data_IF_309957451395
#
_entry.id   IF_309957451395
#
_cell.length_a   1.000
_cell.length_b   1.000
_cell.length_c   1.000
_cell.angle_alpha   90.00
_cell.angle_beta   90.00
_cell.angle_gamma   90.00
#
_symmetry.space_group_name_H-M   'P 1'
#
loop_
_entity.id
_entity.type
_entity.pdbx_description
1 polymer ?
#
# COMPACT_ATOMS: atom_id res chain seq x y z
N UNK A 1 28.75 -52.40 0.28
CA UNK A 1 27.34 -53.03 -0.05
C UNK A 1 26.53 -52.95 1.39
N UNK A 2 25.30 -52.44 1.25
CA UNK A 2 24.13 -52.62 2.03
C UNK A 2 24.20 -51.87 3.42
N UNK A 3 23.82 -50.60 4.27
CA UNK A 3 22.17 -49.84 3.83
C UNK A 3 21.20 -50.53 4.62
N UNK A 4 20.85 -49.55 5.07
CA UNK A 4 19.37 -49.40 5.74
C UNK A 4 18.64 -48.34 6.26
N UNK A 5 18.33 -47.15 6.18
CA UNK A 5 17.67 -46.52 6.42
C UNK A 5 16.15 -46.99 7.05
N UNK A 6 16.24 -46.17 8.36
CA UNK A 6 14.75 -46.18 9.24
C UNK A 6 13.69 -45.36 8.43
N UNK A 7 12.73 -45.70 8.46
CA UNK A 7 11.44 -45.13 7.69
C UNK A 7 10.74 -44.20 9.11
N UNK A 8 10.09 -43.17 8.78
CA UNK A 8 8.89 -42.72 9.66
C UNK A 8 7.24 -42.51 9.05
N UNK A 9 6.54 -42.93 10.12
CA UNK A 9 5.45 -43.09 9.67
C UNK A 9 4.59 -41.86 10.18
N UNK A 10 3.81 -41.13 9.54
CA UNK A 10 2.66 -39.84 9.93
C UNK A 10 2.03 -39.82 8.54
N UNK A 11 0.66 -40.30 9.05
CA UNK A 11 -0.27 -40.25 7.66
C UNK A 11 -0.87 -39.19 7.59
N UNK A 12 -1.20 -38.75 6.49
CA UNK A 12 -2.37 -37.68 6.28
C UNK A 12 -2.55 -38.14 4.84
N UNK A 13 -3.94 -38.48 4.56
CA UNK A 13 -5.41 -38.55 3.45
C UNK A 13 -5.26 -37.21 2.74
N UNK A 14 -5.48 -36.79 2.19
CA UNK A 14 -6.13 -35.64 1.56
C UNK A 14 -6.84 -36.64 0.07
N UNK A 15 -7.97 -36.29 -0.41
CA UNK A 15 -8.91 -37.22 -1.28
C UNK A 15 -8.17 -36.80 -2.73
N UNK A 16 -8.78 -37.86 -3.82
CA UNK A 16 -7.94 -37.99 -4.60
C UNK A 16 -9.56 -38.09 -5.44
N UNK A 17 -10.00 -37.02 -6.63
CA UNK A 17 -11.15 -36.67 -7.46
C UNK A 17 -10.85 -37.47 -8.84
N UNK A 18 -12.20 -37.70 -9.10
CA UNK A 18 -12.79 -37.73 -10.68
C UNK A 18 -12.92 -39.42 -11.13
N UNK A 19 -13.98 -39.62 -11.29
CA UNK A 19 -14.42 -40.51 -12.12
C UNK A 19 -15.74 -39.70 -13.38
N UNK A 20 -14.98 -39.55 -14.60
CA UNK A 20 -15.38 -39.70 -15.80
C UNK A 20 -16.88 -40.40 -15.86
N UNK A 21 -18.04 -39.97 -16.18
CA UNK A 21 -18.82 -40.63 -17.27
C UNK A 21 -19.22 -39.74 -18.38
N UNK A 22 -19.10 -40.12 -19.64
CA UNK A 22 -19.03 -39.95 -20.95
C UNK A 22 -20.40 -40.91 -21.41
N UNK A 23 -21.20 -39.95 -22.38
CA UNK A 23 -22.12 -40.64 -22.92
C UNK A 23 -23.81 -39.74 -23.20
N UNK A 24 -24.69 -39.69 -23.69
CA UNK A 24 -26.07 -38.69 -23.53
C UNK A 24 -26.76 -39.63 -23.31
N UNK A 25 -27.81 -38.46 -22.15
CA UNK A 25 -29.26 -38.89 -21.93
C UNK A 25 -30.08 -38.93 -23.20
N UNK A 26 -31.10 -38.86 -23.60
CA UNK A 26 -31.93 -38.76 -24.63
C UNK A 26 -32.69 -37.83 -24.17
N UNK A 27 -33.86 -37.23 -25.49
CA UNK A 27 -34.68 -36.40 -25.33
C UNK A 27 -35.78 -35.95 -24.54
N UNK A 28 -35.83 -36.63 -23.37
CA UNK A 28 -37.37 -36.55 -22.39
C UNK A 28 -37.32 -36.77 -21.18
N UNK A 29 -36.48 -36.05 -20.47
CA UNK A 29 -36.77 -35.65 -18.97
C UNK A 29 -37.16 -33.99 -18.65
N UNK A 30 -37.95 -33.58 -18.74
CA UNK A 30 -38.95 -32.26 -18.35
C UNK A 30 -39.22 -32.62 -16.80
N UNK A 31 -38.51 -32.17 -15.48
CA UNK A 31 -39.19 -32.68 -14.18
C UNK A 31 -39.72 -31.07 -14.26
N UNK A 32 -41.04 -31.02 -14.47
CA UNK A 32 -41.77 -29.97 -13.60
C UNK A 32 -41.45 -29.71 -12.56
N UNK A 33 -41.58 -28.17 -12.01
CA UNK A 33 -41.06 -27.04 -11.07
C UNK A 33 -41.92 -27.40 -9.72
N UNK A 34 -43.59 -27.74 -10.23
CA UNK A 34 -44.18 -28.77 -9.62
C UNK A 34 -44.16 -29.34 -8.78
N UNK A 35 -43.27 -30.59 -9.02
CA UNK A 35 -43.29 -31.58 -8.00
C UNK A 35 -42.04 -31.54 -6.96
N UNK A 36 -41.94 -30.19 -6.45
CA UNK A 36 -40.71 -30.00 -5.24
C UNK A 36 -41.47 -28.69 -4.10
N UNK A 37 -42.65 -28.71 -4.10
CA UNK A 37 -43.51 -27.69 -3.15
C UNK A 37 -44.82 -28.50 -2.85
N UNK A 38 -45.72 -29.40 -2.15
CA UNK A 38 -47.05 -29.76 -2.50
C UNK A 38 -47.98 -28.51 -1.18
N UNK A 39 -47.33 -27.65 -0.66
CA UNK A 39 -48.37 -27.05 0.01
C UNK A 39 -48.56 -25.48 0.04
N UNK A 40 -48.90 -24.89 -1.54
CA UNK A 40 -49.06 -23.56 -1.88
C UNK A 40 -50.17 -23.97 -2.64
N UNK A 41 -52.00 -24.38 -2.66
CA UNK A 41 -53.21 -24.40 -3.41
C UNK A 41 -54.15 -24.91 -2.44
N UNK A 42 -54.75 -24.18 -2.09
CA UNK A 42 -56.43 -24.33 -1.49
C UNK A 42 -57.44 -23.22 -1.88
N UNK A 43 -58.14 -23.94 -2.73
CA UNK A 43 -59.42 -23.21 -3.48
C UNK A 43 -60.13 -21.92 -3.20
N UNK A 44 -60.82 -21.57 -4.38
CA UNK A 44 -62.05 -20.28 -3.98
C UNK A 44 -63.12 -20.29 -3.74
N UNK A 45 -63.95 -19.04 -3.13
CA UNK A 45 -65.48 -19.32 -3.15
C UNK A 45 -66.11 -20.35 -2.44
N UNK A 46 -67.21 -19.57 -1.61
CA UNK A 46 -68.31 -20.04 -0.72
C UNK A 46 -69.22 -18.65 -0.26
N UNK A 47 -70.44 -18.98 -0.71
CA UNK A 47 -71.69 -17.92 -0.66
C UNK A 47 -72.06 -17.13 0.63
N UNK A 48 -73.15 -16.39 0.40
CA UNK A 48 -73.91 -15.68 1.11
C UNK A 48 -74.81 -14.71 1.69
N UNK A 49 -75.13 -14.39 0.92
CA UNK A 49 -76.70 -13.46 1.10
C UNK A 49 -76.07 -11.78 1.82
N UNK A 50 -76.78 -10.74 0.93
CA UNK A 50 -77.15 -9.33 1.11
C UNK A 50 -78.92 -9.22 2.30
N UNK A 51 -78.84 -8.35 2.71
CA UNK A 51 -79.62 -7.65 3.10
C UNK A 51 -79.51 -6.16 3.58
N UNK A 52 -80.08 -5.43 2.26
CA UNK A 52 -80.98 -3.72 2.70
C UNK A 52 -80.52 -2.71 3.39
N UNK A 53 -80.03 -1.43 2.44
CA UNK A 53 -79.25 -0.52 2.92
C UNK A 53 -80.09 0.54 4.05
N UNK A 54 -79.92 1.23 5.25
CA UNK A 54 -80.64 1.87 5.79
C UNK A 54 -79.62 3.44 5.40
N UNK A 55 -80.14 4.10 5.08
CA UNK A 55 -79.88 5.73 5.03
C UNK A 55 -78.75 6.21 5.76
N UNK A 56 -78.10 7.05 5.05
CA UNK A 56 -76.33 7.16 5.64
C UNK A 56 -77.15 8.55 6.72
N UNK A 57 -76.03 8.27 7.86
CA UNK A 57 -76.15 9.83 8.60
C UNK A 57 -74.86 10.37 8.39
N UNK A 58 -75.44 11.91 7.78
CA UNK A 58 -74.19 12.96 7.58
C UNK A 58 -73.11 12.78 9.05
N UNK A 59 -71.61 12.93 8.98
CA UNK A 59 -71.04 13.08 9.74
C UNK A 59 -69.46 13.42 9.47
N UNK A 60 -68.94 14.97 9.91
CA UNK A 60 -67.85 15.90 9.87
C UNK A 60 -66.65 15.19 9.49
N UNK A 61 -66.42 16.15 8.16
CA UNK A 61 -64.86 15.71 7.83
C UNK A 61 -63.93 16.17 8.47
N UNK A 62 -62.70 15.73 9.52
CA UNK A 62 -62.03 16.41 10.03
C UNK A 62 -61.05 16.57 8.96
N UNK A 63 -60.05 17.99 9.74
CA UNK A 63 -59.19 18.31 8.35
C UNK A 63 -58.19 17.61 8.25
N UNK A 64 -57.68 17.55 7.73
CA UNK A 64 -56.26 16.41 7.00
C UNK A 64 -55.31 16.70 8.19
N UNK A 65 -54.74 15.28 8.74
CA UNK A 65 -53.36 15.64 9.47
C UNK A 65 -52.12 15.60 8.98
N UNK A 66 -51.66 16.52 9.29
CA UNK A 66 -50.17 16.79 8.88
C UNK A 66 -49.46 15.47 9.21
N UNK A 67 -48.64 15.50 8.03
CA UNK A 67 -47.63 13.83 8.15
C UNK A 67 -46.59 14.09 9.06
N UNK A 68 -45.80 13.47 10.54
CA UNK A 68 -44.98 13.68 11.12
C UNK A 68 -43.78 14.37 10.53
N UNK A 69 -43.03 15.25 11.45
CA UNK A 69 -41.41 15.19 10.50
C UNK A 69 -41.07 14.38 10.83
N UNK A 70 -39.79 14.33 9.73
CA UNK A 70 -39.04 12.88 9.24
C UNK A 70 -37.83 13.91 10.55
N UNK A 71 -37.00 12.93 11.29
CA UNK A 71 -36.56 12.89 12.27
C UNK A 71 -34.86 13.52 11.37
N UNK A 72 -34.38 14.79 12.07
CA UNK A 72 -33.29 15.29 11.75
C UNK A 72 -32.15 14.08 12.06
N UNK A 73 -31.34 13.86 10.91
CA UNK A 73 -30.02 12.74 11.20
C UNK A 73 -28.62 13.99 11.87
N UNK A 74 -28.33 12.92 13.16
CA UNK A 74 -27.90 13.61 13.23
C UNK A 74 -26.15 14.30 12.50
N UNK A 75 -25.70 15.56 12.59
CA UNK A 75 -24.81 16.12 12.09
C UNK A 75 -23.43 15.14 12.51
N UNK A 76 -23.14 14.74 11.45
CA UNK A 76 -21.49 14.20 11.34
C UNK A 76 -20.40 15.07 11.49
N UNK A 77 -20.16 15.24 12.81
CA UNK A 77 -19.50 16.48 13.32
C UNK A 77 -17.78 15.18 12.62
N UNK A 78 -17.57 15.99 11.43
CA UNK A 78 -16.53 15.44 10.54
C UNK A 78 -15.57 16.54 11.88
N UNK A 79 -14.31 14.94 12.28
CA UNK A 79 -13.31 15.25 13.26
C UNK A 79 -12.37 16.58 12.50
N UNK A 80 -12.03 17.32 13.31
CA UNK A 80 -11.58 18.64 13.38
C UNK A 80 -9.94 18.35 12.82
N UNK A 81 -9.89 18.39 11.19
CA UNK A 81 -8.62 18.66 11.66
C UNK A 81 -7.93 19.41 11.71
N UNK A 82 -6.82 19.20 12.82
CA UNK A 82 -5.95 20.55 13.56
C UNK A 82 -4.93 20.74 11.84
N UNK A 83 -5.69 21.94 10.99
CA UNK A 83 -3.96 22.17 10.09
C UNK A 83 -3.02 22.20 11.16
N UNK A 84 -1.49 21.64 11.10
CA UNK A 84 -0.66 21.85 11.49
C UNK A 84 0.01 23.59 11.14
N UNK A 85 -0.04 24.08 11.81
CA UNK A 85 0.42 25.39 11.53
C UNK A 85 1.90 25.42 10.62
N UNK A 86 1.63 25.17 9.60
CA UNK A 86 3.29 24.60 9.02
C UNK A 86 3.96 25.75 9.19
N UNK A 87 5.19 25.67 9.78
CA UNK A 87 6.46 26.69 10.11
C UNK A 87 6.38 27.45 8.94
N UNK A 88 6.00 28.59 8.39
CA UNK A 88 6.43 29.21 6.54
C UNK A 88 7.71 29.15 6.66
N UNK A 89 8.94 29.29 7.68
CA UNK A 89 10.54 29.52 7.23
C UNK A 89 10.94 28.24 6.69
N UNK A 90 11.75 29.18 5.65
CA UNK A 90 12.71 28.28 4.43
C UNK A 90 13.43 28.04 4.91
N UNK A 91 14.18 28.45 6.44
CA UNK A 91 15.38 27.53 6.95
C UNK A 91 14.93 25.77 7.11
N UNK A 92 13.80 25.53 7.40
CA UNK A 92 13.57 24.56 8.14
C UNK A 92 13.28 23.18 6.55
N UNK A 93 13.25 23.59 5.44
CA UNK A 93 13.60 23.38 4.49
C UNK A 93 14.74 22.50 4.16
N UNK A 94 14.26 21.00 3.59
CA UNK A 94 15.44 20.22 3.25
C UNK A 94 16.05 20.55 1.12
N UNK A 95 16.97 20.34 0.80
CA UNK A 95 17.34 20.66 -0.70
C UNK A 95 17.09 19.51 -1.69
N UNK A 96 16.78 20.07 -2.57
CA UNK A 96 16.07 18.62 -3.64
C UNK A 96 17.81 18.72 -4.04
N UNK A 97 18.32 17.49 -3.70
CA UNK A 97 19.69 16.95 -3.60
C UNK A 97 19.72 15.77 -4.64
N UNK A 98 20.38 15.72 -5.09
CA UNK A 98 21.14 14.51 -6.35
C UNK A 98 21.33 13.08 -5.33
N UNK A 99 21.83 13.80 -4.30
CA UNK A 99 21.94 12.53 -2.95
C UNK A 99 21.07 12.48 -2.45
N UNK A 100 20.72 11.02 -1.92
CA UNK A 100 19.27 10.17 -0.70
C UNK A 100 19.81 10.83 0.42
N UNK A 101 18.17 11.20 0.67
CA UNK A 101 18.32 11.37 2.63
C UNK A 101 17.93 9.92 2.85
N UNK A 102 18.64 9.30 3.94
CA UNK A 102 18.81 7.86 4.16
C UNK A 102 18.73 7.89 5.71
N UNK A 103 17.71 7.71 6.28
CA UNK A 103 17.67 7.34 7.58
C UNK A 103 17.72 6.37 8.19
N UNK A 104 18.31 6.16 8.98
CA UNK A 104 19.51 4.91 9.54
C UNK A 104 19.21 4.63 11.14
N UNK A 105 18.51 3.90 11.64
CA UNK A 105 17.99 4.19 13.42
C UNK A 105 17.06 5.57 13.70
N UNK A 106 17.92 6.50 13.93
CA UNK A 106 17.87 7.73 14.38
C UNK A 106 18.52 8.87 13.86
N UNK A 107 19.29 8.52 12.91
CA UNK A 107 20.42 9.74 11.66
C UNK A 107 19.86 9.89 10.31
N UNK A 108 20.01 10.79 10.47
CA UNK A 108 19.36 11.00 8.91
C UNK A 108 20.89 11.93 8.46
N UNK A 109 21.40 10.55 7.36
CA UNK A 109 22.28 10.86 6.26
C UNK A 109 21.62 11.59 5.08
N UNK A 110 23.05 12.09 4.43
CA UNK A 110 22.59 12.47 2.96
C UNK A 110 23.71 11.50 2.14
N UNK A 111 23.19 10.50 1.69
CA UNK A 111 24.08 9.46 0.78
C UNK A 111 24.40 9.80 -0.54
N UNK A 112 25.15 9.64 -0.68
CA UNK A 112 25.18 9.25 -2.16
C UNK A 112 25.73 7.79 -2.78
N UNK A 113 24.86 7.89 -3.67
CA UNK A 113 23.99 6.56 -3.93
C UNK A 113 25.28 5.57 -4.20
N UNK A 114 26.30 6.32 -5.51
CA UNK A 114 26.82 5.62 -6.55
C UNK A 114 28.44 5.56 -5.32
N UNK A 115 28.67 6.48 -4.76
CA UNK A 115 29.55 5.95 -4.13
C UNK A 115 29.78 5.86 -2.78
N UNK A 116 28.49 5.94 -1.80
CA UNK A 116 28.62 5.21 -0.55
C UNK A 116 29.18 6.64 0.46
N UNK A 117 29.33 7.72 -0.22
CA UNK A 117 30.03 9.01 0.64
C UNK A 117 28.66 9.54 1.26
N UNK A 118 28.71 9.91 2.52
CA UNK A 118 27.71 10.52 3.22
C UNK A 118 28.57 12.04 4.68
N UNK A 119 27.15 12.21 4.48
CA UNK A 119 27.85 13.59 5.67
C UNK A 119 26.37 13.05 6.51
N UNK A 120 26.23 13.60 7.89
CA UNK A 120 25.36 13.53 8.72
C UNK A 120 24.54 14.58 8.49
N UNK A 121 23.07 14.61 8.27
CA UNK A 121 22.06 15.88 8.23
C UNK A 121 22.04 16.18 9.68
N UNK A 122 21.57 15.45 10.60
CA UNK A 122 21.47 15.41 11.78
C UNK A 122 20.87 13.63 12.41
N UNK A 123 21.35 13.91 14.09
CA UNK A 123 21.16 12.95 15.03
C UNK A 123 19.58 13.17 15.86
N UNK A 124 19.77 11.78 16.40
CA UNK A 124 18.45 11.93 17.41
C UNK A 124 16.90 11.93 16.38
N UNK A 125 16.90 11.76 15.25
CA UNK A 125 15.75 11.79 14.76
C UNK A 125 14.62 10.63 15.12
N UNK A 126 13.65 11.53 15.98
CA UNK A 126 12.64 10.29 16.77
C UNK A 126 13.39 10.03 18.05
N UNK A 127 13.46 11.13 19.31
CA UNK A 127 13.53 11.20 20.62
C UNK A 127 12.87 10.01 21.18
N UNK A 128 11.30 9.65 21.14
CA UNK A 128 10.61 8.82 21.48
C UNK A 128 10.91 6.99 20.87
N UNK A 129 11.55 7.11 20.66
CA UNK A 129 12.69 5.69 20.42
C UNK A 129 11.65 4.45 19.28
N UNK A 130 10.68 5.32 18.78
CA UNK A 130 10.47 4.58 17.60
C UNK A 130 10.94 5.23 16.23
N UNK A 131 11.33 3.96 15.47
CA UNK A 131 12.06 4.28 14.12
C UNK A 131 10.94 4.88 13.34
N UNK A 132 11.12 5.38 12.25
CA UNK A 132 10.76 6.06 11.26
C UNK A 132 10.74 5.38 9.94
N UNK A 133 9.22 4.91 9.43
CA UNK A 133 9.08 4.19 8.11
C UNK A 133 8.94 4.90 6.92
N UNK A 134 8.63 4.66 5.75
CA UNK A 134 7.75 4.91 4.90
C UNK A 134 7.91 6.66 4.41
N UNK A 135 9.76 6.64 4.11
CA UNK A 135 10.24 8.17 3.96
C UNK A 135 9.51 8.63 2.47
N UNK A 136 9.35 10.01 2.87
CA UNK A 136 9.18 10.67 1.27
C UNK A 136 9.86 11.82 1.49
N UNK A 137 10.59 12.54 0.09
CA UNK A 137 10.60 14.05 -0.14
C UNK A 137 9.72 14.61 -0.84
N UNK A 138 8.46 15.41 -0.37
CA UNK A 138 7.96 16.24 -1.48
C UNK A 138 8.42 17.37 -2.34
N UNK A 139 8.80 17.30 -3.16
CA UNK A 139 9.59 18.43 -3.87
C UNK A 139 8.66 19.63 -4.05
N UNK A 140 7.63 20.09 -3.40
CA UNK A 140 6.70 20.97 -3.73
C UNK A 140 6.74 21.86 -2.62
N UNK A 141 7.43 21.30 -1.36
CA UNK A 141 7.15 22.55 -0.32
C UNK A 141 8.84 21.85 0.64
N UNK A 142 9.54 20.99 0.02
CA UNK A 142 10.93 20.70 0.35
C UNK A 142 10.98 19.95 1.74
N UNK A 143 9.50 19.15 2.01
CA UNK A 143 9.96 18.74 3.50
C UNK A 143 10.31 16.90 3.64
N UNK A 144 10.46 16.73 4.35
CA UNK A 144 10.17 15.09 4.32
C UNK A 144 9.38 14.41 5.54
N UNK A 145 8.73 13.71 5.11
CA UNK A 145 7.24 12.83 5.78
C UNK A 145 7.48 11.47 5.48
N UNK A 146 7.55 10.82 7.04
CA UNK A 146 7.32 9.64 7.15
C UNK A 146 6.18 9.15 8.42
N UNK A 147 5.85 7.89 8.28
CA UNK A 147 5.33 7.38 9.76
C UNK A 147 5.89 7.13 10.84
N UNK A 148 5.28 7.57 11.90
CA UNK A 148 5.61 6.60 13.19
C UNK A 148 4.48 6.07 13.68
N UNK A 149 4.48 4.97 13.54
CA UNK A 149 3.30 3.90 13.73
C UNK A 149 2.43 4.34 12.32
N UNK A 150 1.07 4.85 12.93
CA UNK A 150 0.16 5.00 12.09
C UNK A 150 0.06 6.67 11.34
N UNK A 151 0.57 7.50 12.79
CA UNK A 151 1.00 9.11 12.33
C UNK A 151 2.04 9.25 11.40
N UNK A 152 1.50 10.18 10.50
CA UNK A 152 2.17 10.71 9.49
C UNK A 152 2.52 12.27 10.37
N UNK A 153 3.93 12.34 9.87
CA UNK A 153 4.57 13.30 10.63
C UNK A 153 5.51 13.69 9.22
N UNK A 154 5.85 15.05 9.53
CA UNK A 154 6.36 16.11 9.04
C UNK A 154 7.85 16.52 9.60
N UNK A 155 9.04 16.08 8.80
CA UNK A 155 10.23 16.38 9.31
C UNK A 155 10.99 17.12 9.22
N UNK A 156 11.35 18.26 9.76
CA UNK A 156 12.07 19.96 9.91
C UNK A 156 13.42 19.38 9.28
N UNK A 157 13.96 20.31 8.90
CA UNK A 157 15.42 20.44 8.47
C UNK A 157 15.84 21.45 9.78
N UNK A 158 16.24 21.46 10.88
CA UNK A 158 16.68 22.69 12.01
C UNK A 158 17.61 21.58 12.17
N UNK A 159 18.50 20.68 12.00
CA UNK A 159 19.57 20.23 12.48
C UNK A 159 19.36 19.77 14.01
N UNK A 160 18.29 19.06 14.04
CA UNK A 160 17.41 18.41 15.46
C UNK A 160 16.69 17.14 14.46
N UNK A 161 15.98 17.05 13.96
CA UNK A 161 14.73 16.66 12.85
C UNK A 161 13.66 16.56 13.83
N UNK A 162 13.39 17.89 14.45
CA UNK A 162 12.17 18.24 14.54
C UNK A 162 11.16 17.52 14.23
N UNK A 163 9.93 17.46 14.46
CA UNK A 163 8.84 16.44 14.15
C UNK A 163 7.77 16.79 14.47
N UNK A 164 6.34 17.30 13.15
CA UNK A 164 5.05 17.89 13.38
C UNK A 164 4.27 17.09 12.90
N UNK A 165 3.11 16.05 13.61
CA UNK A 165 2.10 15.15 13.62
C UNK A 165 1.10 16.24 12.47
N UNK A 166 0.80 15.54 11.60
CA UNK A 166 0.07 15.62 10.12
C UNK A 166 -1.36 15.23 10.64
N UNK A 167 -1.63 13.64 10.20
CA UNK A 167 -2.74 13.22 10.18
C UNK A 167 -2.56 11.43 10.88
N UNK A 168 -3.41 11.15 11.64
CA UNK A 168 -3.68 9.28 11.83
C UNK A 168 -4.06 8.67 10.30
N UNK A 169 -2.82 8.08 9.35
CA UNK A 169 -3.22 7.59 8.13
C UNK A 169 -3.88 6.33 7.75
N UNK A 170 -4.20 5.84 9.09
CA UNK A 170 -4.94 4.26 9.11
C UNK A 170 -4.56 2.80 9.18
N UNK A 171 -3.29 3.46 8.31
CA UNK A 171 -2.35 2.04 8.43
C UNK A 171 -0.94 2.46 8.83
N UNK A 172 -0.07 0.96 9.07
CA UNK A 172 1.50 1.30 9.77
C UNK A 172 2.17 1.20 8.79
N UNK A 173 1.96 1.27 7.41
CA UNK A 173 3.20 1.48 6.34
C UNK A 173 4.62 1.18 6.28
N UNK A 174 4.92 0.76 5.68
CA UNK A 174 6.48 0.01 5.70
C UNK A 174 7.85 1.12 3.95
N UNK A 175 6.37 0.80 3.32
CA UNK A 175 6.82 1.60 1.75
C UNK A 175 6.26 3.33 1.96
N UNK A 176 6.99 4.36 1.28
CA UNK A 176 6.52 5.56 1.29
C UNK A 176 7.56 6.10 0.01
N UNK A 177 6.70 6.91 -0.93
CA UNK A 177 7.45 8.01 -1.60
C UNK A 177 6.58 8.86 -2.45
N UNK A 178 6.92 9.99 -2.59
CA UNK A 178 5.98 11.10 -3.71
C UNK A 178 5.79 11.02 -4.96
N UNK A 179 4.52 10.82 -5.43
CA UNK A 179 4.61 10.86 -6.90
C UNK A 179 5.33 12.48 -7.71
N UNK A 180 4.77 12.53 -8.53
CA UNK A 180 4.83 13.94 -9.37
C UNK A 180 3.48 14.97 -9.36
N UNK A 181 2.71 14.23 -8.60
CA UNK A 181 1.02 15.41 -8.36
C UNK A 181 1.47 15.69 -6.84
N UNK A 182 2.25 15.51 -6.68
CA UNK A 182 2.83 15.90 -4.39
C UNK A 182 1.59 14.78 -4.07
N UNK A 183 1.09 13.64 -4.31
CA UNK A 183 0.37 12.22 -3.33
C UNK A 183 1.69 11.87 -2.70
N UNK A 184 1.53 11.23 -1.25
CA UNK A 184 2.49 10.40 -0.67
C UNK A 184 1.96 9.24 -0.85
N UNK A 185 2.58 8.21 -1.46
CA UNK A 185 1.95 6.70 -1.22
C UNK A 185 2.33 6.18 -0.34
N UNK A 186 2.30 5.12 0.47
CA UNK A 186 1.98 4.48 1.61
C UNK A 186 1.52 2.90 1.05
N UNK A 187 2.88 2.14 1.61
CA UNK A 187 2.22 0.44 1.92
C UNK A 187 2.60 -0.08 2.91
N UNK A 188 1.46 -0.95 3.06
CA UNK A 188 1.69 -1.88 4.71
C UNK A 188 1.60 -3.14 3.70
N UNK A 189 3.05 -3.60 3.56
CA UNK A 189 3.82 -4.41 3.04
C UNK A 189 3.27 -4.73 1.17
N UNK A 190 3.06 -3.72 0.76
CA UNK A 190 2.40 -4.12 -0.78
C UNK A 190 1.01 -4.68 -0.96
N UNK A 191 0.11 -5.02 0.16
CA UNK A 191 -0.94 -5.97 0.56
C UNK A 191 -2.26 -4.58 0.90
N UNK A 192 -1.70 -3.68 1.37
CA UNK A 192 -2.72 -2.35 1.30
C UNK A 192 -1.88 -1.04 1.03
N UNK A 193 -2.37 -0.24 0.08
CA UNK A 193 -2.31 0.89 -0.53
C UNK A 193 -3.16 2.27 0.00
N UNK A 194 -2.74 3.43 0.85
CA UNK A 194 -2.74 4.68 0.68
C UNK A 194 -2.01 6.15 -0.10
N UNK A 195 -2.82 6.92 -0.42
CA UNK A 195 -2.11 7.74 -0.74
C UNK A 195 -3.16 9.43 -0.56
N UNK A 196 -2.05 10.06 -0.15
CA UNK A 196 -2.63 11.03 0.77
C UNK A 196 -2.01 12.27 -0.07
N UNK A 197 -3.11 13.16 -0.30
CA UNK A 197 -2.64 14.68 -0.65
C UNK A 197 -1.96 15.41 0.14
N UNK A 198 -0.36 15.95 -0.25
CA UNK A 198 0.50 17.06 0.31
C UNK A 198 1.05 18.11 -0.09
N UNK A 199 -0.01 18.12 -0.98
CA UNK A 199 0.38 19.74 -1.90
C UNK A 199 -0.64 20.83 -0.80
N UNK A 200 0.14 22.06 -0.72
CA UNK A 200 -0.52 23.07 0.19
C UNK A 200 -1.49 23.47 -0.90
N UNK A 201 -2.66 22.67 -0.61
CA UNK A 201 -3.93 23.59 -1.01
C UNK A 201 -5.25 23.29 -0.32
N UNK A 202 -6.47 23.26 -0.81
CA UNK A 202 -7.93 23.06 0.05
C UNK A 202 -7.93 21.55 -0.07
N UNK A 203 -6.91 20.76 -0.25
CA UNK A 203 -7.04 19.08 -0.17
C UNK A 203 -5.75 18.78 0.39
N UNK A 204 -4.75 19.63 1.08
CA UNK A 204 -3.86 19.56 1.72
C UNK A 204 -4.12 18.12 3.05
N UNK A 205 -3.60 17.15 3.47
CA UNK A 205 -3.88 15.87 4.31
C UNK A 205 -5.60 15.11 4.14
N UNK A 206 -5.61 15.13 3.12
CA UNK A 206 -6.40 14.26 2.55
C UNK A 206 -6.49 12.76 1.95
N UNK A 207 -6.87 11.79 2.58
CA UNK A 207 -6.70 10.62 2.08
C UNK A 207 -7.17 10.51 0.36
N UNK A 208 -6.86 10.30 -0.65
CA UNK A 208 -6.98 10.07 -1.99
C UNK A 208 -7.43 8.88 -2.43
N UNK A 209 -6.58 7.59 -1.80
CA UNK A 209 -7.22 6.56 -2.44
C UNK A 209 -6.67 5.62 -0.82
N UNK A 210 -7.58 4.90 -0.54
CA UNK A 210 -7.41 3.60 0.48
C UNK A 210 -8.20 2.17 -0.26
N UNK A 211 -7.11 1.23 -0.75
CA UNK A 211 -7.66 -0.05 -1.40
C UNK A 211 -6.75 -1.29 -0.71
N UNK A 212 -7.27 -2.52 -0.32
CA UNK A 212 -6.66 -3.38 -0.45
C UNK A 212 -6.31 -4.10 -1.86
N UNK A 213 -4.74 -4.58 -1.70
CA UNK A 213 -4.24 -4.92 -3.16
C UNK A 213 -3.60 -6.37 -3.09
N UNK A 214 -3.64 -7.01 -4.23
CA UNK A 214 -3.63 -8.79 -4.41
C UNK A 214 -1.85 -8.88 -4.63
N UNK A 215 -1.17 -9.27 -4.62
CA UNK A 215 0.32 -9.06 -4.80
C UNK A 215 0.76 -10.15 -6.22
N UNK A 216 -0.36 -10.79 -6.30
CA UNK A 216 -0.56 -11.65 -7.82
C UNK A 216 0.87 -12.79 -7.58
N UNK A 217 0.89 -13.31 -5.87
CA UNK A 217 1.88 -13.96 -6.15
C UNK A 217 3.51 -13.51 -6.22
N UNK A 218 3.84 -12.59 -6.30
CA UNK A 218 4.80 -11.44 -6.28
C UNK A 218 5.24 -12.00 -5.09
N UNK A 219 6.80 -11.66 -4.50
CA UNK A 219 7.65 -11.52 -3.17
C UNK A 219 7.06 -9.74 -2.61
N UNK A 220 7.13 -10.19 -1.17
CA UNK A 220 6.68 -8.72 -0.58
C UNK A 220 7.75 -7.71 -0.92
N UNK A 221 7.29 -6.33 -1.43
CA UNK A 221 8.03 -5.59 -1.50
C UNK A 221 8.95 -5.20 -0.19
N UNK A 222 9.87 -4.71 -0.73
CA UNK A 222 10.68 -4.17 0.99
C UNK A 222 10.88 -2.33 0.97
N UNK A 223 11.00 -2.14 -0.16
CA UNK A 223 11.13 -0.71 -0.33
C UNK A 223 10.70 -0.55 -1.99
N UNK A 224 10.21 0.99 -2.02
CA UNK A 224 9.75 1.08 -3.28
C UNK A 224 10.67 2.81 -3.57
N UNK A 225 10.45 3.50 -4.67
CA UNK A 225 10.65 4.54 -5.26
C UNK A 225 9.63 5.02 -6.25
N UNK A 226 9.56 6.18 -6.55
CA UNK A 226 9.00 7.07 -7.89
C UNK A 226 9.75 7.33 -8.85
N UNK A 227 9.98 7.22 -9.90
CA UNK A 227 10.71 7.79 -10.80
C UNK A 227 10.08 8.34 -11.84
N UNK A 228 10.84 9.46 -11.85
CA UNK A 228 9.34 10.95 -12.67
C UNK A 228 9.69 10.80 -14.26
N UNK A 229 10.48 9.76 -14.65
CA UNK A 229 10.16 9.78 -16.17
C UNK A 229 9.34 8.60 -16.59
N UNK A 230 8.42 7.88 -15.55
CA UNK A 230 8.03 7.24 -15.70
C UNK A 230 6.67 7.02 -14.29
N UNK A 231 5.81 8.23 -14.75
CA UNK A 231 4.96 8.79 -13.84
C UNK A 231 3.74 7.72 -13.16
N UNK A 232 3.30 6.85 -13.92
CA UNK A 232 2.29 6.18 -13.38
C UNK A 232 2.66 5.43 -12.49
N UNK A 233 3.72 5.19 -12.00
CA UNK A 233 4.44 3.84 -11.79
C UNK A 233 5.12 4.14 -10.31
N UNK A 234 5.16 3.72 -9.22
CA UNK A 234 6.00 3.58 -8.09
C UNK A 234 6.77 1.95 -8.61
N UNK A 235 8.76 1.98 -8.14
CA UNK A 235 8.78 1.07 -8.62
C UNK A 235 9.19 0.57 -7.21
N UNK A 236 9.73 -0.95 -6.90
CA UNK A 236 9.42 -1.88 -5.68
C UNK A 236 10.69 -2.99 -5.73
N UNK A 237 11.47 -3.36 -4.80
CA UNK A 237 12.19 -4.34 -4.96
C UNK A 237 11.54 -5.24 -3.74
N UNK A 238 11.52 -6.65 -4.19
CA UNK A 238 11.04 -7.74 -3.78
C UNK A 238 12.37 -8.55 -3.38
N UNK A 239 12.83 -9.24 -2.88
CA UNK A 239 13.14 -10.90 -2.92
C UNK A 239 12.72 -12.25 -2.62
N UNK A 240 13.25 -12.78 -4.49
CA UNK A 240 13.11 -14.28 -4.68
C UNK A 240 13.51 -15.01 -3.66
N UNK A 241 13.03 -15.76 -2.91
CA UNK A 241 13.77 -17.06 -2.44
C UNK A 241 14.54 -17.92 -3.41
N UNK A 242 15.82 -18.20 -2.83
CA UNK A 242 16.31 -19.38 -3.73
C UNK A 242 17.22 -20.24 -2.77
N UNK A 243 16.62 -20.75 -2.08
CA UNK A 243 17.29 -22.04 -1.14
C UNK A 243 17.33 -21.20 0.42
N UNK A 244 18.73 -21.22 0.73
CA UNK A 244 18.82 -20.37 2.00
C UNK A 244 19.38 -18.59 1.69
N UNK A 245 19.30 -18.48 0.72
CA UNK A 245 19.47 -17.09 0.05
C UNK A 245 18.34 -16.97 -0.85
N UNK A 246 18.68 -15.59 -1.90
CA UNK A 246 17.60 -14.99 -2.56
C UNK A 246 18.31 -14.37 -3.61
N UNK A 247 17.23 -13.69 -4.40
CA UNK A 247 17.58 -13.01 -5.22
C UNK A 247 16.75 -11.87 -5.74
N UNK A 248 17.28 -10.37 -6.01
CA UNK A 248 16.24 -9.46 -5.78
C UNK A 248 15.42 -9.40 -7.57
N UNK A 249 14.36 -8.95 -7.06
CA UNK A 249 12.91 -8.94 -8.31
C UNK A 249 12.52 -7.50 -8.38
N UNK A 250 12.75 -6.56 -9.59
CA UNK A 250 11.86 -4.93 -9.89
C UNK A 250 10.66 -5.48 -10.21
N UNK A 251 10.20 -5.09 -9.63
CA UNK A 251 8.50 -4.47 -9.76
C UNK A 251 8.10 -3.42 -9.40
N UNK A 252 6.53 -3.32 -10.15
CA UNK A 252 6.33 -2.06 -10.19
C UNK A 252 4.49 -2.14 -9.67
N UNK A 253 4.50 -0.63 -9.38
CA UNK A 253 3.06 -0.68 -8.46
C UNK A 253 1.84 0.42 -9.63
N UNK A 254 1.45 0.01 -10.55
CA UNK A 254 0.47 1.03 -11.44
C UNK A 254 -0.85 1.96 -10.29
N UNK A 255 0.11 3.02 -10.29
CA UNK A 255 -1.10 4.28 -9.27
C UNK A 255 -2.54 4.04 -9.95
N UNK A 256 -2.90 4.22 -11.19
CA UNK A 256 -4.13 4.31 -11.87
C UNK A 256 -4.82 2.96 -11.71
N UNK A 257 -4.30 1.71 -12.06
CA UNK A 257 -5.34 0.48 -12.22
C UNK A 257 -4.98 0.17 -10.31
N UNK A 258 -4.08 0.47 -9.67
CA UNK A 258 -3.48 -0.17 -8.49
C UNK A 258 -3.52 -1.50 -8.24
N UNK A 259 -2.55 -1.89 -9.20
CA UNK A 259 -2.17 -3.46 -9.71
C UNK A 259 -0.33 -3.34 -9.47
N UNK A 260 -0.02 -4.62 -8.59
CA UNK A 260 1.35 -4.80 -9.22
C UNK A 260 1.82 -5.47 -10.59
N UNK A 261 2.76 -5.30 -11.20
CA UNK A 261 3.40 -5.84 -12.16
C UNK A 261 5.06 -6.16 -11.92
N UNK A 262 5.13 -7.18 -12.70
CA UNK A 262 6.71 -7.54 -12.71
C UNK A 262 7.55 -6.90 -13.33
N UNK A 263 8.79 -6.33 -13.31
CA UNK A 263 9.40 -5.57 -14.44
C UNK A 263 10.55 -6.85 -14.45
N UNK A 264 11.39 -7.06 -13.72
CA UNK A 264 12.60 -8.20 -14.26
C UNK A 264 12.69 -8.88 -12.58
N UNK A 265 13.47 -10.09 -12.89
CA UNK A 265 14.35 -10.42 -11.54
C UNK A 265 16.20 -11.24 -12.43
N UNK A 266 16.53 -10.69 -10.79
CA UNK A 266 18.18 -10.68 -11.17
C UNK A 266 18.60 -11.48 -10.17
N UNK A 267 18.99 -13.18 -10.69
CA UNK A 267 19.35 -14.27 -10.03
C UNK A 267 21.24 -13.99 -10.35
N UNK A 268 21.72 -13.60 -11.19
CA UNK A 268 23.11 -13.13 -11.04
C UNK A 268 23.49 -12.05 -9.85
N UNK A 269 22.52 -12.15 -8.86
CA UNK A 269 22.59 -10.77 -8.13
C UNK A 269 22.00 -11.39 -6.90
N UNK A 270 22.86 -12.35 -5.52
CA UNK A 270 22.61 -12.78 -4.62
C UNK A 270 22.32 -12.10 -3.24
N UNK A 271 21.46 -12.18 -1.91
CA UNK A 271 21.32 -11.44 -1.28
C UNK A 271 21.77 -12.84 0.02
N UNK A 272 22.28 -12.62 0.77
CA UNK A 272 22.65 -13.78 1.89
C UNK A 272 21.57 -13.94 2.69
N UNK A 273 21.55 -14.96 3.41
CA UNK A 273 20.48 -15.22 4.12
C UNK A 273 19.25 -14.58 5.28
N UNK A 274 18.41 -14.15 4.53
CA UNK A 274 17.07 -13.39 5.46
C UNK A 274 17.78 -11.95 5.37
N UNK A 275 19.01 -11.50 4.75
CA UNK A 275 18.97 -9.99 4.26
C UNK A 275 18.03 -9.74 2.96
N UNK A 276 17.66 -8.81 3.24
CA UNK A 276 16.70 -7.62 2.65
C UNK A 276 17.01 -6.14 2.10
N UNK A 277 16.30 -5.42 1.20
CA UNK A 277 16.42 -4.06 1.36
C UNK A 277 15.57 -3.41 1.34
N UNK A 278 16.10 -2.35 2.76
CA UNK A 278 15.45 -1.50 3.32
C UNK A 278 15.23 0.05 2.81
N UNK A 279 15.99 0.23 1.70
CA UNK A 279 15.77 1.64 1.59
C UNK A 279 16.31 1.41 -0.57
N UNK A 280 14.91 2.30 -0.38
CA UNK A 280 14.97 2.56 -1.96
C UNK A 280 15.35 4.03 -2.78
N UNK A 281 16.14 3.76 -3.39
CA UNK A 281 15.63 5.86 -4.39
C UNK A 281 15.75 5.61 -5.44
N UNK A 282 14.70 6.05 -6.72
CA UNK A 282 14.74 6.41 -7.77
C UNK A 282 15.24 7.52 -8.66
N UNK A 283 15.74 7.69 -9.72
CA UNK A 283 16.71 8.81 -10.47
C UNK A 283 15.40 9.04 -11.81
N UNK A 284 15.65 10.07 -12.08
CA UNK A 284 14.44 10.64 -13.24
C UNK A 284 14.31 10.24 -14.58
N UNK A 285 15.88 9.73 -14.59
CA UNK A 285 16.44 8.67 -15.82
C UNK A 285 16.20 7.47 -15.87
N UNK A 286 15.24 6.68 -14.67
CA UNK A 286 15.12 4.81 -14.70
C UNK A 286 16.26 4.48 -13.77
N UNK A 287 17.33 5.09 -13.28
CA UNK A 287 18.16 4.22 -12.13
C UNK A 287 17.25 4.05 -11.04
N UNK A 288 17.52 3.08 -10.40
CA UNK A 288 16.78 2.86 -9.10
C UNK A 288 17.66 2.36 -8.01
N UNK A 289 18.24 2.60 -7.14
CA UNK A 289 19.12 1.84 -5.93
C UNK A 289 18.40 1.54 -5.05
N UNK A 290 18.87 0.38 -4.35
CA UNK A 290 18.17 -0.65 -2.79
C UNK A 290 19.38 -0.41 -2.65
N UNK A 291 19.58 0.13 -0.99
CA UNK A 291 20.39 -0.75 0.17
C UNK A 291 19.88 -1.61 0.41
N UNK A 292 21.36 -3.15 0.62
CA UNK A 292 20.98 -3.91 1.49
C UNK A 292 21.38 -3.93 2.95
N UNK A 293 20.55 -4.34 3.33
CA UNK A 293 20.44 -4.24 5.08
C UNK A 293 21.80 -4.85 5.83
N UNK A 294 21.72 -5.95 5.16
CA UNK A 294 22.63 -7.11 5.72
C UNK A 294 24.33 -7.02 5.66
N UNK A 295 24.61 -6.12 4.63
CA UNK A 295 25.77 -5.60 4.23
C UNK A 295 26.01 -3.96 3.81
N UNK A 296 24.70 -3.38 4.12
CA UNK A 296 24.94 -2.06 3.41
C UNK A 296 25.34 -1.84 2.10
N UNK A 297 25.88 -2.56 1.09
CA UNK A 297 26.27 -2.64 -0.62
C UNK A 297 24.49 -2.15 -1.07
N UNK A 298 25.11 -1.45 -1.57
CA UNK A 298 24.04 -0.12 -2.89
C UNK A 298 23.90 -0.82 -4.31
N UNK A 299 22.93 -1.90 -4.31
CA UNK A 299 22.60 -2.45 -5.83
C UNK A 299 22.16 -1.27 -6.88
N UNK A 300 22.82 -1.16 -7.76
CA UNK A 300 22.08 -0.23 -8.89
C UNK A 300 21.15 -1.09 -9.84
N UNK A 301 19.97 -0.95 -10.33
CA UNK A 301 19.31 -1.57 -11.28
C UNK A 301 18.73 -0.19 -12.40
N UNK A 302 18.49 -0.76 -13.49
CA UNK A 302 18.13 0.36 -14.40
C UNK A 302 16.33 -0.15 -15.15
N UNK A 303 15.89 0.83 -14.77
CA UNK A 303 13.94 -0.17 -15.01
C UNK A 303 13.88 -0.47 -16.58
N UNK A 304 14.77 -0.12 -17.45
CA UNK A 304 14.89 -0.60 -18.96
C UNK A 304 15.77 -1.50 -19.12
N UNK A 305 16.99 -2.32 -18.12
CA UNK A 305 17.79 -2.62 -18.73
C UNK A 305 18.16 -3.70 -17.48
N UNK A 306 17.53 -5.33 -17.23
CA UNK A 306 17.74 -6.12 -15.68
C UNK A 306 19.65 -6.50 -16.44
N UNK A 307 20.39 -6.28 -17.35
CA UNK A 307 21.82 -6.61 -17.86
C UNK A 307 22.75 -6.03 -17.13
N UNK A 308 21.55 -4.14 -16.42
CA UNK A 308 22.79 -3.30 -16.10
C UNK A 308 22.74 -2.96 -14.31
N UNK A 309 22.30 -4.25 -13.81
CA UNK A 309 21.89 -4.41 -12.27
C UNK A 309 23.45 -4.94 -11.74
N UNK A 310 23.98 -4.10 -11.22
CA UNK A 310 25.53 -4.27 -10.51
C UNK A 310 25.27 -3.37 -9.09
N UNK A 311 26.18 -4.00 -8.06
CA UNK A 311 26.58 -3.56 -6.77
C UNK A 311 27.31 -2.55 -7.06
N UNK A 312 27.43 -1.17 -6.60
CA UNK A 312 27.98 0.25 -6.60
C UNK A 312 28.54 0.52 -5.09
N UNK A 313 28.11 0.45 -4.86
CA UNK A 313 28.87 1.24 -3.73
C UNK A 313 28.58 0.13 -2.37
N UNK A 314 29.19 0.91 -0.87
CA UNK A 314 28.78 0.37 0.11
C UNK A 314 28.81 1.27 1.15
N UNK A 315 27.46 1.22 2.00
CA UNK A 315 27.37 2.18 2.81
C UNK A 315 27.42 1.32 4.71
N UNK A 316 27.31 1.87 5.95
CA UNK A 316 27.10 1.16 7.08
C UNK A 316 25.66 0.27 6.75
N UNK A 317 26.04 -1.38 7.49
CA UNK A 317 24.57 -1.93 7.15
C UNK A 317 23.53 -1.33 8.42
N UNK A 318 22.41 -1.64 7.59
CA UNK A 318 21.50 -1.27 8.76
C UNK A 318 19.83 -1.94 8.62
N UNK A 319 19.34 -2.68 10.08
CA UNK A 319 18.14 -3.64 9.89
C UNK A 319 17.12 -2.45 9.58
N UNK A 320 17.79 -1.62 10.44
CA UNK A 320 16.65 -0.07 10.54
C UNK A 320 16.52 0.81 9.45
N UNK A 321 16.36 0.64 8.21
CA UNK A 321 16.57 1.88 7.32
C UNK A 321 15.18 2.18 6.29
N UNK A 322 15.37 3.36 5.93
CA UNK A 322 14.48 3.82 5.03
C UNK A 322 14.82 4.81 4.31
N UNK A 323 14.97 5.41 2.75
CA UNK A 323 15.47 6.30 1.85
C UNK A 323 14.55 6.99 1.15
N UNK A 324 14.71 8.50 0.89
CA UNK A 324 13.93 9.05 -0.32
C UNK A 324 14.98 10.07 -0.85
N UNK A 325 14.76 10.40 -1.89
CA UNK A 325 15.47 11.67 -2.84
C UNK A 325 14.17 12.66 -3.50
N UNK A 326 14.77 13.81 -4.12
CA UNK A 326 14.18 14.08 -5.08
C UNK A 326 14.27 13.85 -6.18
N UNK A 327 12.54 13.28 -6.86
CA UNK A 327 13.01 12.81 -8.26
C UNK A 327 13.33 13.85 -9.33
N UNK A 328 13.17 15.03 -8.84
CA UNK A 328 13.51 16.09 -9.97
C UNK A 328 15.36 15.62 -10.60
N UNK A 329 15.89 15.11 -9.07
CA UNK A 329 17.55 15.45 -9.71
C UNK A 329 18.40 13.81 -10.48
N UNK A 330 18.67 14.61 -11.27
CA UNK A 330 19.88 13.41 -11.64
C UNK A 330 20.83 12.50 -10.76
N UNK A 331 21.58 11.71 -11.35
CA UNK A 331 22.60 11.26 -10.50
C UNK A 331 23.68 11.84 -10.80
N UNK A 332 24.71 12.44 -9.83
CA UNK A 332 26.11 13.06 -10.60
C UNK A 332 27.00 12.47 -10.94
N UNK A 333 27.19 12.93 -12.09
CA UNK A 333 27.56 12.69 -13.51
C UNK A 333 29.70 11.73 -12.80
#
# INVERSE_FOLDING_TARGET
MIGKSLLVLAAASLGSAHKVCRHPLPPDCMIDIRDLCPNLYQNPNGYGAAPERPLAPQELRLPPQQPPALPEQPREVSPKVILPTLSPDRNYRFDCSSDAYVLQNRTLYLVNMKTGANITVAENASPQGRGFNALGYNANDRFLYGLQGRTLIRILNDGKLSIEPVMDTGINAKLGDFDNRGLLWLSQAGKKVVSIHLKQDKHYGTIIRNHEVDLKGFPIPKDWAFIAGKPDYLYAIGVVPDGEDGYPMLMRFATKSLEWEEVYRVPGIRTNKGATFGAAVGTPNGGFYAMHNGNGRVLRLDINNAAAARWVSQTRPSKVNDATRCYKQPDWE
#
